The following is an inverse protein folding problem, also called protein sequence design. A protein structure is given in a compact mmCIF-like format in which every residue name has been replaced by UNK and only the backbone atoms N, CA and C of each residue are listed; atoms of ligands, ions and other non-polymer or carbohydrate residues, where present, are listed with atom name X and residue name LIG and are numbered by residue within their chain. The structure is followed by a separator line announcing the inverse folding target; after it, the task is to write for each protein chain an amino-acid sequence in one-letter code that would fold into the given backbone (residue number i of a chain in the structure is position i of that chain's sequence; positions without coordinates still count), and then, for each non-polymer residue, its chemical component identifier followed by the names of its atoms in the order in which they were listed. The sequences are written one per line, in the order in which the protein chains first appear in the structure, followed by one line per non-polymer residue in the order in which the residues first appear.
data_IF_662885184962
#
_entry.id   IF_662885184962
#
_cell.length_a   1.000
_cell.length_b   1.000
_cell.length_c   1.000
_cell.angle_alpha   90.00
_cell.angle_beta   90.00
_cell.angle_gamma   90.00
#
_symmetry.space_group_name_H-M   'P 1'
#
loop_
_entity.id
_entity.type
_entity.pdbx_description
1 polymer ?
#
# COMPACT_ATOMS: atom_id res chain seq x y z
N UNK A 1 15.27 10.80 16.08
CA UNK A 1 15.54 10.64 14.32
C UNK A 1 16.68 10.24 14.18
N UNK A 2 17.15 8.66 13.46
CA UNK A 2 17.82 8.48 13.02
C UNK A 2 18.30 8.92 11.16
N UNK A 3 19.16 9.35 10.83
CA UNK A 3 19.18 9.29 9.58
C UNK A 3 20.02 8.09 9.17
N UNK A 4 19.05 6.92 7.99
CA UNK A 4 19.42 5.47 7.56
C UNK A 4 19.03 5.67 6.09
N UNK A 5 19.66 4.40 5.66
CA UNK A 5 18.78 4.26 4.29
C UNK A 5 17.60 4.02 4.14
N UNK A 6 16.90 4.36 3.07
CA UNK A 6 15.19 3.98 3.17
C UNK A 6 14.92 2.44 2.75
N UNK A 7 15.91 2.02 1.68
CA UNK A 7 16.07 0.27 1.81
C UNK A 7 16.13 -0.24 3.61
N UNK A 8 15.84 -0.12 4.34
CA UNK A 8 16.30 -0.51 6.13
C UNK A 8 14.68 -0.22 6.63
N UNK A 9 14.10 0.69 6.11
CA UNK A 9 12.87 1.46 6.64
C UNK A 9 11.97 -0.31 6.59
N UNK A 10 11.12 -0.38 6.98
CA UNK A 10 10.00 -1.52 6.91
C UNK A 10 9.07 -0.93 6.45
N UNK A 11 8.05 -2.38 5.23
CA UNK A 11 6.83 -1.54 4.99
C UNK A 11 5.89 -1.45 6.11
N UNK A 12 4.92 -0.14 5.91
CA UNK A 12 3.94 0.33 6.87
C UNK A 12 4.78 1.23 7.26
N UNK A 13 6.09 1.22 7.73
CA UNK A 13 6.68 2.57 8.81
C UNK A 13 6.48 4.21 7.92
N UNK A 14 6.41 4.78 8.66
CA UNK A 14 6.76 6.23 8.11
C UNK A 14 8.11 6.52 8.57
N UNK A 15 8.21 7.44 7.81
CA UNK A 15 9.57 8.04 7.11
C UNK A 15 9.74 9.78 6.62
N UNK A 16 10.90 10.28 7.01
CA UNK A 16 10.54 11.99 6.49
C UNK A 16 11.39 12.51 5.29
N UNK A 17 11.34 12.58 4.60
CA UNK A 17 12.02 13.09 3.39
C UNK A 17 11.14 14.26 2.83
N UNK A 18 12.44 15.22 2.94
CA UNK A 18 12.25 16.59 1.80
C UNK A 18 10.94 17.42 2.34
N UNK A 19 10.94 17.79 3.79
CA UNK A 19 9.97 18.28 4.57
C UNK A 19 8.54 17.42 4.37
N UNK A 20 8.57 16.36 3.84
CA UNK A 20 7.51 15.54 3.69
C UNK A 20 7.14 14.20 4.57
N UNK A 21 6.33 14.01 5.09
CA UNK A 21 5.89 11.90 5.52
C UNK A 21 5.36 11.43 4.76
N UNK A 22 5.91 10.26 4.37
CA UNK A 22 5.75 8.96 3.78
C UNK A 22 5.50 7.34 4.27
N UNK A 23 4.45 6.69 3.88
CA UNK A 23 4.72 5.44 4.45
C UNK A 23 5.23 4.36 3.29
N UNK A 24 6.09 3.49 3.57
CA UNK A 24 6.67 2.63 2.58
C UNK A 24 5.71 1.27 2.66
N UNK A 25 5.51 1.49 1.61
CA UNK A 25 4.70 0.23 0.38
C UNK A 25 5.23 -0.77 0.04
N UNK A 26 6.15 -0.42 -0.47
CA UNK A 26 6.95 -1.91 -0.98
C UNK A 26 8.90 -1.62 -1.51
N UNK A 27 9.40 -2.45 -1.40
CA UNK A 27 10.91 -2.82 -1.46
C UNK A 27 10.77 -3.22 -3.06
N UNK A 28 10.83 -2.37 -4.60
CA UNK A 28 10.79 -3.03 -5.87
C UNK A 28 12.57 -2.36 -6.02
N UNK A 29 12.89 -2.85 -7.26
CA UNK A 29 14.21 -3.37 -7.66
C UNK A 29 14.38 -1.43 -7.96
N UNK A 30 15.78 -1.09 -7.20
CA UNK A 30 16.60 -0.49 -7.08
C UNK A 30 15.78 0.87 -6.22
N UNK A 31 14.62 0.51 -5.92
CA UNK A 31 13.65 1.80 -5.22
C UNK A 31 12.57 1.16 -3.94
N UNK A 32 12.34 2.19 -3.47
CA UNK A 32 11.13 1.91 -2.11
C UNK A 32 9.87 3.16 -2.81
N UNK A 33 8.64 2.26 -2.86
CA UNK A 33 7.38 2.48 -3.41
C UNK A 33 6.76 3.24 -2.32
N UNK A 34 6.61 4.58 -2.27
CA UNK A 34 6.15 5.01 -0.97
C UNK A 34 4.98 6.09 -1.18
N UNK A 35 3.65 6.28 -0.48
CA UNK A 35 2.80 7.20 -0.65
C UNK A 35 2.99 7.99 0.94
N UNK A 36 2.83 9.31 0.15
CA UNK A 36 2.51 10.37 1.34
C UNK A 36 1.64 10.22 2.52
N UNK A 37 1.69 10.31 3.46
CA UNK A 37 1.49 9.80 4.74
C UNK A 37 0.18 10.66 4.84
N UNK A 38 -0.47 12.22 4.55
CA UNK A 38 -1.70 12.52 4.51
C UNK A 38 -1.86 12.98 2.80
N UNK A 39 -3.21 13.23 3.21
CA UNK A 39 -4.03 14.35 1.73
C UNK A 39 -2.72 15.68 1.54
N UNK A 40 -2.42 15.84 0.22
CA UNK A 40 -1.59 17.29 0.50
C UNK A 40 -2.01 18.56 -0.21
N UNK A 41 -3.98 18.36 -1.37
CA UNK A 41 -4.20 18.86 -1.33
C UNK A 41 -5.10 18.56 -2.22
N UNK A 42 -6.70 19.45 -1.68
CA UNK A 42 -7.95 19.15 -2.71
C UNK A 42 -7.80 20.03 -4.40
N UNK A 43 -8.11 18.87 -5.21
CA UNK A 43 -8.05 19.35 -6.50
C UNK A 43 -9.39 18.43 -7.46
N UNK A 44 -9.62 18.79 -8.24
CA UNK A 44 -10.19 17.95 -9.60
C UNK A 44 -9.36 16.77 -9.81
N UNK A 45 -9.55 15.82 -10.04
CA UNK A 45 -8.87 14.69 -11.35
C UNK A 45 -8.38 15.62 -12.60
N UNK A 46 -9.68 16.32 -13.43
CA UNK A 46 -10.10 16.87 -14.62
C UNK A 46 -11.16 17.51 -14.18
N UNK A 47 -11.14 18.68 -14.70
CA UNK A 47 -11.94 19.84 -14.85
C UNK A 47 -13.09 19.55 -15.81
N UNK A 48 -12.78 19.15 -17.02
CA UNK A 48 -13.35 18.46 -18.26
C UNK A 48 -14.40 17.25 -18.24
N UNK A 49 -13.54 16.60 -17.45
CA UNK A 49 -14.42 15.10 -17.04
C UNK A 49 -13.80 13.95 -17.83
N UNK A 50 -12.49 14.22 -17.68
CA UNK A 50 -11.54 13.47 -18.42
C UNK A 50 -11.10 12.19 -17.19
N UNK A 51 -11.13 11.10 -17.28
CA UNK A 51 -10.70 9.84 -16.05
C UNK A 51 -9.37 9.50 -16.94
N UNK A 52 -8.52 9.82 -17.83
CA UNK A 52 -7.29 9.36 -18.85
C UNK A 52 -6.30 10.23 -17.93
N UNK A 53 -5.95 9.88 -16.76
CA UNK A 53 -4.60 10.69 -15.96
C UNK A 53 -3.94 11.16 -16.79
N UNK A 54 -3.49 10.45 -17.67
CA UNK A 54 -1.97 10.91 -18.64
C UNK A 54 -2.44 12.67 -19.83
N UNK A 55 -3.23 12.50 -19.48
CA UNK A 55 -4.34 13.86 -20.07
C UNK A 55 -4.87 15.05 -19.16
N UNK A 56 -5.18 14.46 -17.92
CA UNK A 56 -6.37 14.51 -16.85
C UNK A 56 -5.29 16.21 -15.82
N UNK A 57 -5.96 17.17 -15.89
CA UNK A 57 -5.45 18.32 -15.02
C UNK A 57 -4.34 18.07 -13.85
N UNK A 58 -4.93 16.85 -12.83
CA UNK A 58 -4.51 17.19 -11.76
C UNK A 58 -2.86 16.83 -12.11
N UNK A 59 -2.27 16.58 -13.16
CA UNK A 59 -0.85 16.05 -13.53
C UNK A 59 -0.26 18.00 -12.80
N UNK A 60 -1.05 18.85 -13.14
CA UNK A 60 -0.30 20.07 -13.40
C UNK A 60 -0.27 20.10 -11.58
N UNK A 61 -0.95 19.52 -10.57
CA UNK A 61 -0.93 19.48 -9.30
C UNK A 61 -0.09 18.42 -8.66
N UNK A 62 0.42 17.25 -9.41
CA UNK A 62 1.44 16.41 -9.28
C UNK A 62 2.98 17.15 -9.84
N UNK A 63 2.77 17.95 -10.84
CA UNK A 63 4.55 18.70 -10.97
C UNK A 63 4.60 19.67 -9.82
N UNK A 64 3.45 20.19 -8.97
CA UNK A 64 3.59 21.44 -8.25
C UNK A 64 3.94 20.50 -7.33
N UNK A 65 3.52 19.79 -6.75
CA UNK A 65 4.30 18.79 -5.67
C UNK A 65 5.47 17.88 -5.99
N UNK A 66 6.36 17.73 -7.48
CA UNK A 66 7.56 17.78 -7.56
C UNK A 66 8.49 18.78 -7.49
N UNK A 67 7.96 19.83 -8.01
CA UNK A 67 8.31 21.08 -7.88
C UNK A 67 8.74 21.66 -6.48
N UNK A 68 7.59 21.40 -5.39
CA UNK A 68 7.76 21.70 -3.80
C UNK A 68 9.20 20.72 -3.45
N UNK A 69 9.11 19.28 -3.52
CA UNK A 69 10.02 18.64 -3.28
C UNK A 69 11.57 18.68 -3.60
N UNK A 70 11.09 19.65 -5.07
CA UNK A 70 13.07 20.05 -5.65
C UNK A 70 13.48 21.29 -4.43
N UNK A 71 12.43 21.97 -4.38
CA UNK A 71 12.57 23.32 -3.63
C UNK A 71 13.05 22.94 -2.23
N UNK A 72 12.62 22.04 -1.80
CA UNK A 72 13.57 21.18 -0.63
C UNK A 72 14.67 19.89 -0.74
N UNK A 73 15.20 20.28 -1.67
CA UNK A 73 16.42 19.65 -1.69
C UNK A 73 16.29 18.05 -2.63
N UNK A 74 14.81 18.28 -2.93
CA UNK A 74 15.17 16.77 -3.71
C UNK A 74 16.22 16.91 -5.09
N UNK A 75 17.10 15.53 -5.35
CA UNK A 75 17.64 15.59 -6.39
C UNK A 75 16.88 15.02 -7.50
N UNK A 76 17.15 14.65 -8.88
CA UNK A 76 16.41 13.69 -9.54
C UNK A 76 16.67 11.96 -9.85
N UNK A 77 18.09 12.03 -9.06
CA UNK A 77 18.93 10.45 -8.56
C UNK A 77 17.67 10.62 -7.46
N UNK A 78 16.92 10.91 -6.75
CA UNK A 78 16.45 10.52 -5.61
C UNK A 78 15.31 9.73 -5.56
N UNK A 79 14.82 9.95 -7.36
CA UNK A 79 13.19 10.28 -7.41
C UNK A 79 13.31 9.08 -8.86
N UNK A 80 12.93 7.68 -8.20
CA UNK A 80 12.61 6.95 -9.56
C UNK A 80 11.63 7.19 -10.86
N UNK A 81 11.51 6.76 -12.03
CA UNK A 81 10.21 7.13 -12.69
C UNK A 81 9.51 5.57 -12.55
N UNK A 82 8.24 5.72 -12.14
CA UNK A 82 6.75 4.96 -12.44
C UNK A 82 6.20 4.57 -13.78
N UNK A 83 5.93 3.38 -13.79
CA UNK A 83 5.54 3.12 -15.09
C UNK A 83 4.08 2.09 -14.73
N UNK A 84 3.11 3.36 -14.50
CA UNK A 84 1.94 3.07 -14.34
C UNK A 84 0.86 2.60 -15.26
N UNK A 85 0.30 1.64 -14.65
CA UNK A 85 -0.95 1.08 -15.83
C UNK A 85 -2.04 1.86 -15.84
N UNK A 86 -2.43 2.46 -16.88
CA UNK A 86 -3.99 3.07 -17.06
C UNK A 86 -4.80 1.99 -17.15
N UNK A 87 -4.87 0.56 -16.96
CA UNK A 87 -5.87 -0.05 -16.99
C UNK A 87 -7.45 0.21 -16.10
N UNK A 88 -8.55 0.09 -16.82
CA UNK A 88 -9.67 0.43 -16.66
C UNK A 88 -10.06 -1.09 -15.63
N UNK A 89 -11.14 -0.58 -14.83
CA UNK A 89 -11.41 -1.74 -14.10
C UNK A 89 -11.99 -2.98 -14.70
N UNK A 90 -12.44 -2.73 -16.26
CA UNK A 90 -12.88 -4.45 -16.99
C UNK A 90 -11.38 -5.52 -17.79
N UNK A 91 -10.45 -4.64 -17.17
CA UNK A 91 -9.16 -4.97 -18.31
C UNK A 91 -8.36 -4.29 -18.85
N UNK A 92 -9.56 -3.34 -19.48
CA UNK A 92 -9.37 -2.77 -21.21
C UNK A 92 -8.40 -1.78 -20.50
N UNK A 93 -6.99 -1.94 -21.80
CA UNK A 93 -5.84 -0.57 -21.86
C UNK A 93 -6.22 0.89 -22.74
N UNK A 94 -6.77 0.92 -22.98
CA UNK A 94 -7.01 1.78 -23.84
C UNK A 94 -6.37 3.17 -23.91
N UNK A 95 -6.01 3.32 -22.92
CA UNK A 95 -5.44 4.88 -21.96
C UNK A 95 -3.76 4.43 -21.82
N UNK A 96 -3.23 2.98 -21.89
CA UNK A 96 -1.78 2.30 -22.05
C UNK A 96 -1.42 2.82 -20.99
N UNK A 97 -0.31 2.88 -20.41
CA UNK A 97 0.49 3.12 -19.90
C UNK A 97 1.44 4.69 -20.07
N UNK A 98 1.63 4.95 -18.22
CA UNK A 98 2.02 6.39 -18.01
C UNK A 98 3.63 6.53 -17.18
N UNK A 99 4.42 7.04 -18.06
CA UNK A 99 5.78 7.23 -17.06
C UNK A 99 5.53 8.52 -16.06
N UNK A 100 5.88 8.85 -14.84
CA UNK A 100 5.71 9.77 -14.04
C UNK A 100 6.67 9.31 -12.72
N UNK A 101 7.34 10.91 -12.76
CA UNK A 101 8.21 10.61 -11.27
C UNK A 101 7.45 10.72 -9.90
N UNK A 102 5.94 11.64 -9.93
CA UNK A 102 4.97 12.00 -8.96
C UNK A 102 3.27 10.79 -9.70
N UNK A 103 3.13 10.12 -9.06
CA UNK A 103 1.98 9.41 -9.27
C UNK A 103 1.23 8.97 -8.05
N UNK A 104 -0.23 8.59 -8.40
CA UNK A 104 -0.87 8.24 -7.86
C UNK A 104 -1.60 6.77 -7.76
N UNK A 105 -1.98 6.10 -6.63
CA UNK A 105 -2.12 4.86 -6.52
C UNK A 105 -2.99 3.96 -7.72
N UNK A 106 -2.69 3.22 -8.09
CA UNK A 106 -3.74 2.13 -9.04
C UNK A 106 -4.60 1.69 -8.33
N UNK A 107 -5.80 1.11 -8.46
CA UNK A 107 -6.82 0.33 -7.49
C UNK A 107 -5.91 -1.06 -7.30
N UNK A 108 -5.49 -1.98 -8.08
CA UNK A 108 -4.63 -2.66 -7.90
C UNK A 108 -3.44 -2.43 -6.96
N UNK A 109 -2.54 -1.51 -6.90
CA UNK A 109 -1.79 -1.05 -5.71
C UNK A 109 -2.43 -1.13 -4.84
N UNK A 110 -3.57 -0.23 -4.19
CA UNK A 110 -4.15 0.20 -3.31
C UNK A 110 -5.12 -0.95 -2.80
N UNK A 111 -5.44 -1.72 -3.20
CA UNK A 111 -5.53 -3.31 -2.93
C UNK A 111 -4.79 -4.38 -2.45
N UNK A 112 -3.47 -4.17 -3.04
CA UNK A 112 -2.23 -4.92 -2.58
C UNK A 112 -1.76 -4.08 -1.20
N UNK A 113 -2.17 -2.98 -0.72
CA UNK A 113 -1.30 -2.20 0.31
C UNK A 113 -2.12 -1.64 1.24
N UNK A 114 -3.52 -1.78 0.91
CA UNK A 114 -4.53 -1.18 1.74
C UNK A 114 -4.76 -1.40 3.24
N UNK A 115 -3.75 -2.35 3.63
CA UNK A 115 -3.74 -2.73 5.44
C UNK A 115 -2.78 -2.14 5.94
N UNK A 116 -1.59 -1.62 4.93
CA UNK A 116 -0.68 -0.82 5.54
C UNK A 116 -0.14 1.27 5.19
N UNK A 117 -1.79 1.16 4.56
CA UNK A 117 -1.92 2.44 4.36
C UNK A 117 -2.69 3.17 5.38
N UNK A 118 -2.09 4.47 5.88
CA UNK A 118 -3.07 5.01 7.24
C UNK A 118 -4.11 5.69 6.56
N UNK A 119 -5.13 5.34 7.39
CA UNK A 119 -6.34 6.88 6.69
C UNK A 119 -6.05 7.62 7.13
N UNK A 120 -6.77 8.50 5.67
CA UNK A 120 -7.00 10.34 6.46
C UNK A 120 -8.57 10.29 6.01
N UNK A 121 -8.60 11.94 6.29
CA UNK A 121 -9.80 12.72 6.47
C UNK A 121 -10.33 12.64 4.71
N UNK A 122 -11.31 12.96 4.02
CA UNK A 122 -11.90 12.73 2.96
C UNK A 122 -11.42 11.95 2.13
N UNK A 123 -11.84 11.96 0.83
CA UNK A 123 -11.95 11.05 0.27
C UNK A 123 -10.64 11.53 -1.06
N UNK A 124 -9.81 10.55 -1.78
CA UNK A 124 -8.88 10.98 -2.28
C UNK A 124 -8.66 9.84 -3.17
N UNK A 125 -8.10 10.42 -4.38
CA UNK A 125 -8.17 10.43 -6.17
C UNK A 125 -6.94 8.88 -6.38
N UNK A 126 -7.51 8.03 -7.11
CA UNK A 126 -6.48 6.79 -7.62
C UNK A 126 -6.19 7.43 -9.06
N UNK A 127 -5.08 6.48 -9.87
CA UNK A 127 -4.89 6.31 -11.32
C UNK A 127 -6.00 6.08 -11.87
N UNK A 128 -6.98 4.92 -11.47
CA UNK A 128 -7.45 3.63 -12.05
C UNK A 128 -8.88 4.50 -13.01
N UNK A 129 -9.12 4.71 -14.30
CA UNK A 129 -10.23 4.83 -14.17
C UNK A 129 -11.48 3.95 -14.36
N UNK A 130 -12.63 4.54 -14.09
CA UNK A 130 -13.30 3.24 -13.76
C UNK A 130 -13.67 2.28 -15.17
N UNK A 131 -13.72 3.15 -16.37
CA UNK A 131 -14.37 2.80 -17.63
C UNK A 131 -13.46 3.55 -18.62
N UNK A 132 -13.41 2.70 -19.62
CA UNK A 132 -12.74 3.42 -20.88
C UNK A 132 -13.68 3.63 -22.38
N UNK A 133 -13.25 4.70 -22.83
CA UNK A 133 -14.65 4.76 -24.23
C UNK A 133 -13.95 3.93 -25.69
N UNK A 134 -15.06 2.64 -25.47
CA UNK A 134 -14.52 1.84 -26.62
C UNK A 134 -15.93 1.70 -27.39
N UNK A 135 -15.26 1.71 -29.47
CA UNK A 135 -16.14 1.85 -30.28
C UNK A 135 -17.36 1.15 -30.20
N UNK A 136 -17.03 -0.03 -29.76
CA UNK A 136 -18.17 -1.44 -29.55
C UNK A 136 -19.61 -0.51 -28.32
N UNK A 137 -19.44 -0.09 -27.27
CA UNK A 137 -20.31 0.81 -26.44
C UNK A 137 -20.68 2.14 -26.42
N UNK A 138 -21.61 2.24 -27.24
CA UNK A 138 -21.90 3.71 -27.37
C UNK A 138 -22.52 4.38 -26.44
N UNK A 139 -23.04 3.21 -25.14
CA UNK A 139 -23.61 4.21 -24.14
C UNK A 139 -22.63 4.31 -23.12
N UNK A 140 -21.55 4.49 -23.15
CA UNK A 140 -20.30 4.53 -21.87
C UNK A 140 -20.30 5.82 -21.77
N UNK A 141 -21.71 6.29 -21.37
CA UNK A 141 -21.71 7.54 -20.36
C UNK A 141 -21.39 7.79 -19.35
N UNK A 142 -20.06 7.21 -18.60
CA UNK A 142 -20.05 6.86 -17.09
C UNK A 142 -17.98 6.98 -17.60
N UNK A 143 -17.61 7.45 -18.77
CA UNK A 143 -15.81 7.42 -18.67
C UNK A 143 -15.53 8.73 -18.09
N UNK A 144 -16.20 9.75 -17.08
CA UNK A 144 -15.37 10.03 -16.57
C UNK A 144 -15.44 9.91 -15.02
N UNK A 145 -15.69 8.62 -14.36
CA UNK A 145 -16.01 8.44 -12.87
C UNK A 145 -14.27 7.74 -13.12
N UNK A 146 -13.50 8.23 -12.12
CA UNK A 146 -12.14 7.52 -11.39
C UNK A 146 -12.40 7.05 -10.05
N UNK A 147 -11.69 6.01 -10.17
CA UNK A 147 -11.87 5.88 -8.21
C UNK A 147 -11.14 6.46 -7.28
N UNK A 148 -11.68 6.49 -6.57
CA UNK A 148 -11.30 6.89 -5.17
C UNK A 148 -11.29 6.07 -3.70
N UNK A 149 -10.35 6.33 -2.77
CA UNK A 149 -10.76 5.63 -1.32
C UNK A 149 -11.20 6.78 -0.61
N UNK A 150 -12.08 6.39 0.31
CA UNK A 150 -12.55 6.83 1.48
C UNK A 150 -12.11 7.08 2.81
N UNK A 151 -12.77 7.76 3.38
CA UNK A 151 -12.04 8.12 4.98
C UNK A 151 -11.87 6.78 5.88
N UNK A 152 -12.93 5.71 5.47
CA UNK A 152 -12.86 5.07 6.03
C UNK A 152 -12.46 3.39 5.74
N UNK A 153 -11.95 3.93 4.39
CA UNK A 153 -10.45 2.48 3.57
C UNK A 153 -11.49 1.97 3.10
N UNK A 154 -12.71 2.26 2.27
CA UNK A 154 -13.39 1.73 1.60
C UNK A 154 -13.09 2.57 -0.23
N UNK A 155 -13.06 1.79 -0.87
CA UNK A 155 -13.12 2.66 -2.46
C UNK A 155 -14.39 3.04 -3.00
N UNK A 156 -14.63 3.86 -3.69
CA UNK A 156 -15.79 3.68 -4.37
C UNK A 156 -15.45 4.69 -5.40
N UNK A 157 -16.48 5.61 -6.41
CA UNK A 157 -16.19 6.02 -7.38
C UNK A 157 -16.49 7.41 -7.76
N UNK A 158 -16.25 8.38 -8.02
CA UNK A 158 -16.38 9.66 -8.40
C UNK A 158 -16.08 10.57 -9.58
N UNK A 159 -17.20 11.39 -10.11
CA UNK A 159 -16.47 12.43 -11.28
C UNK A 159 -15.37 13.38 -11.23
N UNK A 160 -14.58 13.31 -12.30
CA UNK A 160 -13.51 13.62 -12.34
C UNK A 160 -13.48 14.77 -11.80
N UNK A 161 -14.25 15.92 -12.12
CA UNK A 161 -14.36 16.99 -11.65
C UNK A 161 -14.81 17.61 -10.52
N UNK A 162 -14.99 16.73 -9.63
CA UNK A 162 -14.75 16.66 -8.11
C UNK A 162 -13.77 17.03 -7.27
N UNK A 163 -13.95 18.32 -6.78
CA UNK A 163 -12.58 18.56 -5.75
C UNK A 163 -12.29 17.56 -4.69
N UNK A 164 -11.25 16.99 -4.72
CA UNK A 164 -11.04 15.42 -3.55
C UNK A 164 -9.65 15.63 -3.67
N UNK A 165 -8.84 14.57 -2.32
CA UNK A 165 -7.53 14.75 -2.23
C UNK A 165 -6.59 14.06 -3.33
N UNK A 166 -5.00 15.01 -3.09
CA UNK A 166 -4.20 14.54 -3.77
C UNK A 166 -3.21 13.83 -3.32
N UNK A 167 -3.21 12.36 -3.51
CA UNK A 167 -2.12 11.83 -2.30
C UNK A 167 -1.26 11.54 -2.84
N UNK A 168 0.41 11.94 -3.46
CA UNK A 168 1.07 11.71 -3.81
C UNK A 168 1.93 10.18 -3.99
N UNK A 169 2.35 9.48 -4.81
CA UNK A 169 3.13 8.01 -4.63
C UNK A 169 4.30 8.41 -5.30
N UNK A 170 5.72 7.97 -4.67
CA UNK A 170 6.75 8.19 -5.32
C UNK A 170 7.54 6.69 -5.21
N UNK A 171 8.53 6.60 -6.01
CA UNK A 171 9.76 5.37 -5.71
C UNK A 171 10.70 6.08 -5.30
N UNK A 172 11.24 6.31 -4.30
CA UNK A 172 12.88 6.88 -4.15
C UNK A 172 13.46 5.99 -4.62
N UNK A 173 15.20 6.59 -4.69
CA UNK A 173 16.04 5.80 -4.30
C UNK A 173 16.23 4.83 -3.33
N UNK A 174 16.32 3.37 -3.33
CA UNK A 174 16.99 2.80 -2.14
C UNK A 174 17.82 3.18 -0.92
N UNK A 175 19.04 4.10 -1.86
CA UNK A 175 19.84 4.30 -1.04
C UNK A 175 19.56 6.01 -0.44
N UNK A 176 18.83 6.05 -0.40
CA UNK A 176 18.24 7.75 -0.04
C UNK A 176 18.37 7.59 1.80
N UNK A 177 19.19 8.21 1.81
CA UNK A 177 19.33 9.14 3.95
C UNK A 177 17.95 9.66 3.97
N UNK A 178 16.90 9.34 4.54
CA UNK A 178 16.20 9.35 5.57
C UNK A 178 15.87 9.63 7.02
N UNK A 179 14.94 10.52 7.17
CA UNK A 179 14.66 10.79 9.12
C UNK A 179 14.06 9.53 8.81
N UNK A 180 13.86 8.56 10.25
CA UNK A 180 13.14 7.37 10.35
C UNK A 180 13.40 8.01 11.70
N UNK A 181 11.96 7.45 13.13
CA UNK A 181 12.49 7.06 14.01
C UNK A 181 11.88 5.71 13.97
N UNK A 182 12.91 4.76 14.73
CA UNK A 182 12.83 3.44 15.42
C UNK A 182 12.16 3.82 15.94
N UNK A 183 10.43 3.79 16.07
CA UNK A 183 9.53 3.48 17.33
C UNK A 183 10.07 1.80 17.83
N UNK A 184 10.98 2.08 18.44
CA UNK A 184 11.31 0.55 18.89
C UNK A 184 9.76 0.26 19.26
N UNK A 185 8.93 -0.73 19.05
CA UNK A 185 7.90 -1.40 18.91
C UNK A 185 7.70 -1.30 20.90
N UNK A 186 6.75 -0.38 21.13
CA UNK A 186 6.45 -0.36 22.47
C UNK A 186 6.25 -1.27 23.48
N UNK A 187 7.63 -1.54 23.54
CA UNK A 187 7.59 -2.91 24.29
C UNK A 187 7.18 -3.88 22.69
N UNK A 188 7.73 -4.81 22.57
CA UNK A 188 7.17 -6.41 22.38
C UNK A 188 6.31 -5.98 23.35
N UNK A 189 4.60 -5.84 22.66
CA UNK A 189 3.50 -5.84 24.01
C UNK A 189 3.86 -7.35 24.16
N UNK A 190 3.46 -8.13 25.09
CA UNK A 190 3.49 -9.59 25.78
C UNK A 190 2.92 -10.61 25.17
N UNK A 191 1.75 -9.69 24.71
CA UNK A 191 0.65 -10.66 22.86
C UNK A 191 1.64 -10.43 21.73
N UNK A 192 2.64 -9.44 21.35
CA UNK A 192 3.41 -9.99 20.51
C UNK A 192 4.14 -11.02 20.14
N UNK A 193 4.96 -11.05 21.69
CA UNK A 193 5.90 -12.23 21.43
C UNK A 193 5.45 -13.36 21.90
N UNK A 194 4.32 -13.24 22.79
CA UNK A 194 3.24 -14.64 23.08
C UNK A 194 2.55 -15.53 21.32
N UNK A 195 2.07 -14.43 20.85
CA UNK A 195 1.14 -14.87 19.43
C UNK A 195 2.76 -15.29 18.72
N UNK A 196 4.23 -14.85 18.56
CA UNK A 196 5.24 -15.44 17.69
C UNK A 196 5.51 -16.76 18.84
N UNK A 197 5.88 -16.59 20.14
CA UNK A 197 5.55 -18.31 20.63
C UNK A 197 4.51 -19.19 20.06
N UNK A 198 3.37 -18.82 20.27
CA UNK A 198 2.33 -19.45 19.78
C UNK A 198 2.34 -20.12 18.21
N UNK A 199 2.74 -19.65 17.54
CA UNK A 199 3.23 -19.59 16.21
C UNK A 199 4.07 -20.77 15.62
N UNK A 200 5.11 -20.52 16.82
CA UNK A 200 6.41 -21.24 16.44
C UNK A 200 5.49 -23.23 16.95
N UNK A 201 5.49 -22.83 18.56
CA UNK A 201 4.34 -24.48 18.90
C UNK A 201 3.51 -24.93 17.56
N UNK A 202 2.60 -24.12 17.11
CA UNK A 202 1.71 -24.40 15.57
C UNK A 202 2.51 -25.28 14.86
N UNK A 203 3.67 -24.53 14.40
CA UNK A 203 4.61 -24.79 13.47
C UNK A 203 5.46 -26.63 13.53
N UNK A 204 5.75 -26.75 14.62
CA UNK A 204 6.27 -27.88 15.61
C UNK A 204 5.01 -28.89 14.96
N UNK A 205 3.65 -28.69 15.69
CA UNK A 205 2.57 -29.40 15.73
C UNK A 205 2.22 -29.90 14.30
N UNK A 206 2.70 -28.71 13.11
CA UNK A 206 2.28 -29.13 12.06
C UNK A 206 3.54 -30.38 11.30
N UNK A 207 4.61 -30.05 11.71
CA UNK A 207 5.83 -31.17 11.14
C UNK A 207 5.56 -32.38 12.62
N UNK A 208 4.78 -32.52 13.44
CA UNK A 208 5.10 -33.45 13.81
C UNK A 208 3.65 -34.90 13.18
N UNK A 209 2.64 -33.33 12.87
CA UNK A 209 1.32 -34.09 11.77
C UNK A 209 1.84 -34.68 10.71
N UNK A 210 2.68 -33.84 10.08
CA UNK A 210 3.44 -34.38 8.85
C UNK A 210 3.80 -35.57 8.80
N UNK A 211 5.06 -35.76 9.49
CA UNK A 211 5.55 -37.09 9.93
C UNK A 211 4.35 -38.39 10.13
N UNK A 212 3.38 -38.01 10.97
CA UNK A 212 2.49 -38.98 11.11
C UNK A 212 2.07 -39.51 10.32
N UNK A 213 1.68 -38.82 9.31
CA UNK A 213 0.27 -38.59 8.68
C UNK A 213 0.73 -38.62 7.04
N UNK A 214 2.31 -39.08 6.61
CA UNK A 214 3.05 -39.15 5.34
C UNK A 214 2.44 -40.74 4.89
N UNK A 215 1.30 -41.65 5.19
CA UNK A 215 1.11 -42.70 4.67
C UNK A 215 -0.35 -42.66 4.01
N UNK A 216 -0.35 -43.41 2.95
CA UNK A 216 -1.66 -43.12 1.82
C UNK A 216 -3.11 -43.74 2.50
N UNK A 217 -2.84 -44.20 4.13
CA UNK A 217 -4.01 -44.95 5.09
C UNK A 217 -4.50 -43.48 5.76
N UNK A 218 -3.76 -42.03 5.36
CA UNK A 218 -4.13 -40.84 5.84
C UNK A 218 -5.00 -40.18 4.56
N UNK A 219 -5.07 -39.95 3.68
CA UNK A 219 -5.89 -40.00 2.57
C UNK A 219 -7.21 -39.09 3.25
N UNK A 220 -6.92 -37.81 2.75
CA UNK A 220 -8.24 -37.01 3.40
C UNK A 220 -8.02 -36.63 4.53
N UNK A 221 -7.41 -36.74 5.56
CA UNK A 221 -6.57 -35.96 6.72
C UNK A 221 -6.50 -34.91 6.62
N UNK A 222 -6.90 -33.48 7.33
CA UNK A 222 -6.27 -32.44 7.61
C UNK A 222 -5.39 -32.16 8.72
N UNK A 223 -4.08 -31.38 9.27
CA UNK A 223 -3.87 -30.60 10.49
C UNK A 223 -5.35 -29.92 10.89
N UNK A 224 -5.50 -30.06 12.00
CA UNK A 224 -6.13 -28.48 12.61
C UNK A 224 -5.53 -27.53 12.16
N UNK A 225 -6.73 -26.06 12.06
CA UNK A 225 -6.31 -24.65 11.87
C UNK A 225 -5.62 -24.54 13.02
N UNK A 226 -4.85 -22.94 12.79
CA UNK A 226 -4.55 -22.24 13.84
C UNK A 226 -5.92 -22.59 14.99
N UNK A 227 -6.39 -21.91 14.85
CA UNK A 227 -7.28 -21.39 16.21
C UNK A 227 -8.28 -22.48 16.89
N UNK A 228 -8.29 -23.23 16.02
CA UNK A 228 -9.53 -24.82 16.30
C UNK A 228 -7.72 -25.44 17.55
N UNK A 229 -6.37 -25.66 17.17
CA UNK A 229 -5.07 -26.10 17.69
C UNK A 229 -4.96 -25.51 19.15
N UNK A 230 -5.11 -24.20 18.70
CA UNK A 230 -4.84 -22.80 19.82
C UNK A 230 -6.03 -23.39 21.27
N UNK A 231 -7.05 -24.09 20.67
CA UNK A 231 -8.16 -24.48 21.66
C UNK A 231 -8.19 -25.49 22.45
N UNK A 232 -7.95 -26.24 21.48
CA UNK A 232 -8.00 -28.16 21.65
C UNK A 232 -6.34 -28.71 22.33
N UNK A 233 -5.21 -28.39 21.50
CA UNK A 233 -4.19 -29.27 21.53
C UNK A 233 -3.07 -27.83 22.43
N UNK A 234 -3.42 -26.42 22.04
CA UNK A 234 -2.10 -25.96 22.66
C UNK A 234 -1.83 -25.94 23.98
N UNK A 235 -0.74 -25.70 24.52
CA UNK A 235 -0.53 -25.84 25.96
C UNK A 235 -0.27 -24.55 26.99
N UNK A 236 -1.40 -23.93 27.76
CA UNK A 236 -1.67 -22.57 27.79
C UNK A 236 -1.24 -22.28 28.94
N UNK A 237 -0.28 -23.32 29.56
CA UNK A 237 0.77 -23.22 30.80
C UNK A 237 1.86 -22.65 30.55
N UNK A 238 2.12 -22.75 29.20
CA UNK A 238 3.39 -22.53 29.10
C UNK A 238 3.71 -20.40 28.54
N UNK A 239 2.41 -20.39 28.98
CA UNK A 239 2.16 -18.93 28.96
C UNK A 239 2.78 -17.66 30.41
N UNK A 240 1.85 -18.68 31.20
CA UNK A 240 2.75 -18.24 32.64
C UNK A 240 4.00 -17.68 33.55
N UNK A 241 5.15 -18.55 32.21
CA UNK A 241 6.43 -18.48 32.92
C UNK A 241 7.80 -17.62 32.91
N UNK A 242 6.87 -16.50 32.23
CA UNK A 242 7.40 -15.31 31.95
C UNK A 242 7.53 -13.78 32.89
N UNK A 243 6.49 -13.33 33.61
CA UNK A 243 7.09 -12.17 34.52
C UNK A 243 7.26 -12.33 35.92
N UNK A 244 8.07 -13.01 36.29
CA UNK A 244 8.49 -13.11 37.38
C UNK A 244 10.16 -12.75 37.32
N UNK A 245 10.61 -11.87 36.89
CA UNK A 245 12.12 -11.32 37.19
C UNK A 245 12.45 -10.28 37.08
#
# INVERSE_FOLDING_TARGET
MKNIELRKVPCGETFTAFGEEYVVLDHVDGGVLSIRKGVWKRAPFDRMNNSNLSEADIREDLDDYFQLLKSNGAEDSNLLIQHVDLKATDGTRVYGYLDCTVALLTLEQYGKYKEIIPKVDGAWWLATPVWTRWLRSPYANNTYYVWVVLSNGNYDVWSAHNSLGVRPVLTFDSCLLVSWQDEESQGTTGEEAQKEKRWDAYIEYLNDWADDHSGTECYGAAPLGFDEWLEEEYDWSKEDEGDDE
#
